data_IF_174106381046
#
_entry.id   IF_174106381046
#
_cell.length_a   1.000
_cell.length_b   1.000
_cell.length_c   1.000
_cell.angle_alpha   90.00
_cell.angle_beta   90.00
_cell.angle_gamma   90.00
#
_symmetry.space_group_name_H-M   'P 1'
#
loop_
_entity.id
_entity.type
_entity.pdbx_description
1 polymer ?
#
# COMPACT_ATOMS: atom_id res chain seq x y z
N UNK A 1 -5.64 6.94 -77.42
CA UNK A 1 -7.06 6.95 -77.19
C UNK A 1 -7.30 5.79 -75.57
N UNK A 2 -7.56 6.25 -74.18
CA UNK A 2 -8.36 5.84 -73.56
C UNK A 2 -7.15 4.89 -72.07
N UNK A 3 -6.96 6.17 -71.48
CA UNK A 3 -7.04 5.79 -70.13
C UNK A 3 -7.43 4.49 -69.27
N UNK A 4 -6.36 3.67 -68.41
CA UNK A 4 -6.66 3.00 -67.40
C UNK A 4 -6.08 3.44 -66.00
N UNK A 5 -6.88 4.41 -65.29
CA UNK A 5 -7.08 4.64 -63.93
C UNK A 5 -5.59 4.12 -63.16
N UNK A 6 -5.58 5.09 -62.42
CA UNK A 6 -4.65 4.79 -60.89
C UNK A 6 -5.58 4.96 -59.89
N UNK A 7 -5.30 3.88 -59.21
CA UNK A 7 -5.88 3.53 -57.66
C UNK A 7 -5.10 3.94 -57.01
N UNK A 8 -4.81 5.00 -56.21
CA UNK A 8 -4.16 5.71 -54.80
C UNK A 8 -5.28 5.17 -53.52
N UNK A 9 -4.51 3.98 -52.77
CA UNK A 9 -5.08 3.63 -51.51
C UNK A 9 -4.23 4.97 -50.68
N UNK A 10 -5.65 6.14 -49.98
CA UNK A 10 -5.07 7.37 -49.02
C UNK A 10 -5.50 5.80 -47.42
N UNK A 11 -4.26 5.99 -47.01
CA UNK A 11 -4.29 5.58 -45.51
C UNK A 11 -4.49 6.91 -44.71
N UNK A 12 -5.74 7.16 -44.70
CA UNK A 12 -5.53 8.58 -43.44
C UNK A 12 -4.99 8.47 -42.12
N UNK A 13 -4.46 8.70 -41.51
CA UNK A 13 -3.64 9.15 -40.54
C UNK A 13 -4.83 9.42 -39.26
N UNK A 14 -5.27 8.90 -38.24
CA UNK A 14 -5.78 8.71 -36.88
C UNK A 14 -4.54 9.09 -35.80
N UNK A 15 -4.06 10.90 -35.67
CA UNK A 15 -3.18 11.10 -34.82
C UNK A 15 -4.08 10.86 -33.52
N UNK A 16 -4.18 9.43 -32.45
CA UNK A 16 -4.20 9.69 -31.30
C UNK A 16 -3.05 10.39 -30.65
N UNK A 17 -3.54 12.12 -30.60
CA UNK A 17 -2.92 12.96 -28.99
C UNK A 17 -3.32 11.84 -27.97
N UNK A 18 -2.66 11.07 -27.98
CA UNK A 18 -2.27 10.56 -26.47
C UNK A 18 -1.87 11.72 -25.03
N UNK A 19 -3.45 12.40 -25.09
CA UNK A 19 -3.05 13.02 -23.67
C UNK A 19 -2.76 12.29 -22.71
N UNK A 20 -1.46 12.11 -22.22
CA UNK A 20 -1.08 10.92 -20.92
C UNK A 20 -1.38 11.55 -19.87
N UNK A 21 -2.43 10.80 -19.52
CA UNK A 21 -2.73 12.02 -17.98
C UNK A 21 -1.88 11.65 -17.15
N UNK A 22 -1.42 13.04 -16.66
CA UNK A 22 -0.79 13.48 -15.88
C UNK A 22 -0.51 12.84 -14.28
N UNK A 23 0.25 11.70 -14.03
CA UNK A 23 -0.10 10.81 -12.73
C UNK A 23 -0.16 11.74 -11.93
N UNK A 24 -0.96 12.27 -11.09
CA UNK A 24 -1.51 12.89 -10.05
C UNK A 24 -1.41 12.01 -8.82
N UNK A 25 -1.32 12.32 -7.74
CA UNK A 25 -0.97 11.62 -6.40
C UNK A 25 -2.54 11.01 -6.46
N UNK A 26 -2.35 9.24 -6.64
CA UNK A 26 -3.30 8.71 -6.58
C UNK A 26 -4.43 9.00 -5.13
N UNK A 27 -5.87 8.58 -5.40
CA UNK A 27 -6.90 9.28 -4.46
C UNK A 27 -6.24 8.55 -3.02
N UNK A 28 -6.05 7.24 -3.00
CA UNK A 28 -5.95 6.36 -1.62
C UNK A 28 -4.14 7.03 -1.14
N UNK A 29 -3.00 7.83 -1.82
CA UNK A 29 -2.10 8.35 -1.22
C UNK A 29 -2.60 9.41 -0.45
N UNK A 30 -3.02 10.75 -1.31
CA UNK A 30 -4.13 11.45 -1.15
C UNK A 30 -4.86 11.52 0.62
N UNK A 31 -5.80 10.45 0.50
CA UNK A 31 -6.56 10.10 1.58
C UNK A 31 -5.95 9.95 2.72
N UNK A 32 -4.20 9.45 2.04
CA UNK A 32 -3.86 9.08 3.86
C UNK A 32 -2.66 10.38 4.16
N UNK A 33 -2.26 10.64 3.25
CA UNK A 33 -1.04 11.76 3.67
C UNK A 33 -0.98 13.05 3.09
N UNK A 34 -2.40 13.15 2.19
CA UNK A 34 -3.20 14.84 1.96
C UNK A 34 -3.49 15.55 2.99
N UNK A 35 -3.51 16.78 2.36
CA UNK A 35 -3.86 18.09 3.58
C UNK A 35 -2.72 19.00 3.98
N UNK A 36 -2.91 19.41 5.18
CA UNK A 36 -1.83 20.00 5.79
C UNK A 36 -1.28 19.96 7.13
N UNK A 37 0.33 20.10 6.91
CA UNK A 37 1.20 19.90 7.75
C UNK A 37 1.90 21.15 8.56
N UNK A 38 1.99 21.71 9.59
CA UNK A 38 2.60 22.53 10.15
C UNK A 38 3.04 22.52 11.30
N UNK A 39 4.62 23.06 11.57
CA UNK A 39 4.87 22.83 12.96
C UNK A 39 4.35 23.47 14.64
N UNK A 40 3.06 24.09 14.25
CA UNK A 40 2.03 24.59 14.80
C UNK A 40 0.72 24.81 14.17
N UNK A 41 -0.07 24.18 14.04
CA UNK A 41 -1.00 23.90 13.38
C UNK A 41 -2.21 24.81 13.84
N UNK A 42 -2.47 25.27 15.23
CA UNK A 42 -2.79 26.09 15.63
C UNK A 42 -2.25 27.89 15.44
N UNK A 43 -1.44 27.76 14.74
CA UNK A 43 -0.93 28.99 14.36
C UNK A 43 -0.97 29.84 12.70
N UNK A 44 -1.69 30.61 12.74
CA UNK A 44 -1.75 31.08 11.29
C UNK A 44 -0.45 31.48 10.28
N UNK A 45 0.77 32.15 11.33
CA UNK A 45 2.07 32.69 10.72
C UNK A 45 3.14 31.23 10.52
N UNK A 46 2.27 30.39 10.97
CA UNK A 46 3.64 29.18 10.80
C UNK A 46 3.81 28.30 9.98
N UNK A 47 4.95 28.37 9.22
CA UNK A 47 5.02 27.70 8.60
C UNK A 47 4.67 26.23 8.04
N UNK A 48 3.76 26.33 6.47
CA UNK A 48 3.36 25.19 6.56
C UNK A 48 3.43 24.67 5.31
N UNK A 49 3.13 22.90 4.73
CA UNK A 49 3.45 22.01 3.74
C UNK A 49 2.23 21.48 3.60
N UNK A 50 1.43 21.30 2.00
CA UNK A 50 0.01 21.15 1.82
C UNK A 50 0.73 20.09 0.49
N UNK A 51 -0.18 19.03 0.95
CA UNK A 51 -0.41 17.73 -0.02
C UNK A 51 -1.19 17.73 -0.96
N UNK A 52 -1.40 17.92 -1.91
CA UNK A 52 -2.95 18.03 -3.06
C UNK A 52 -2.34 17.08 -4.07
N UNK A 53 -3.81 16.34 -5.18
CA UNK A 53 -3.93 15.72 -5.64
C UNK A 53 -2.29 16.33 -6.93
N UNK A 54 -2.56 17.12 -7.33
CA UNK A 54 -1.53 17.76 -8.23
C UNK A 54 -0.52 18.44 -7.60
N UNK A 55 -0.39 18.75 -6.43
CA UNK A 55 1.23 19.73 -5.91
C UNK A 55 1.76 19.22 -4.65
N UNK A 56 2.90 19.24 -4.62
CA UNK A 56 3.52 19.80 -2.73
C UNK A 56 4.20 21.30 -2.81
N UNK A 57 3.27 22.09 -2.00
CA UNK A 57 3.27 23.17 -1.74
C UNK A 57 3.85 23.35 -0.34
N UNK A 58 4.84 24.11 -0.46
CA UNK A 58 5.95 24.61 0.96
C UNK A 58 5.76 26.32 1.16
N UNK A 59 4.86 26.81 2.02
CA UNK A 59 3.94 28.02 2.40
C UNK A 59 4.93 28.46 3.60
N UNK A 60 6.28 29.59 3.95
CA UNK A 60 6.17 30.49 5.33
C UNK A 60 6.72 32.04 5.00
N UNK A 61 5.63 32.76 5.61
CA UNK A 61 5.92 34.43 5.27
C UNK A 61 5.36 34.88 4.00
N UNK A 62 6.43 35.28 3.44
CA UNK A 62 6.66 35.52 1.80
C UNK A 62 7.31 34.64 0.84
N UNK A 63 7.53 33.34 1.45
CA UNK A 63 8.25 32.31 0.75
C UNK A 63 7.61 31.26 0.14
N UNK A 64 7.16 30.83 -0.60
CA UNK A 64 6.37 29.94 -1.43
C UNK A 64 6.89 29.08 -2.22
N UNK A 65 6.77 28.12 -2.10
CA UNK A 65 7.37 26.66 -3.08
C UNK A 65 6.59 26.20 -3.46
N UNK A 66 6.20 25.47 -4.99
CA UNK A 66 5.25 24.97 -5.41
C UNK A 66 6.33 23.51 -6.38
N UNK A 67 6.24 22.32 -5.90
CA UNK A 67 6.48 21.29 -6.88
C UNK A 67 5.33 20.53 -6.90
N UNK A 68 5.84 20.63 -8.66
CA UNK A 68 4.30 20.28 -9.76
C UNK A 68 4.50 18.47 -10.28
N UNK A 69 3.51 17.89 -9.97
CA UNK A 69 3.20 16.37 -10.76
C UNK A 69 4.04 15.41 -9.22
N UNK A 70 3.13 16.04 -8.63
CA UNK A 70 3.47 14.88 -7.58
C UNK A 70 3.33 13.58 -7.69
N UNK A 71 4.75 12.14 -6.63
CA UNK A 71 4.69 11.14 -7.06
C UNK A 71 4.84 10.99 -6.04
N UNK A 72 4.54 9.40 -5.37
CA UNK A 72 4.13 8.90 -3.91
C UNK A 72 5.72 7.18 -4.33
N UNK A 73 6.61 7.62 -3.09
CA UNK A 73 8.08 6.70 -3.37
C UNK A 73 7.92 5.87 -1.99
N UNK A 74 6.98 4.93 -2.15
CA UNK A 74 6.78 3.76 -0.87
C UNK A 74 8.39 3.29 -0.36
N UNK A 75 9.55 3.27 -1.54
CA UNK A 75 10.44 2.45 -1.54
C UNK A 75 12.06 3.18 -1.60
N UNK A 76 11.78 4.41 -1.13
CA UNK A 76 12.79 5.81 -1.51
C UNK A 76 14.10 5.02 -1.16
N UNK A 77 14.08 4.74 0.14
CA UNK A 77 15.49 4.38 1.26
C UNK A 77 15.75 2.45 0.90
N UNK A 78 14.77 2.12 0.12
CA UNK A 78 15.22 0.62 -0.28
C UNK A 78 15.35 0.03 1.11
N UNK A 79 16.32 -1.30 0.85
CA UNK A 79 16.08 -2.32 2.33
C UNK A 79 16.73 -1.72 3.50
N UNK A 80 17.01 -0.48 3.59
CA UNK A 80 16.63 0.44 4.79
C UNK A 80 16.44 1.08 5.18
N UNK A 81 14.75 1.48 5.67
CA UNK A 81 14.08 3.01 5.51
C UNK A 81 14.26 3.02 7.32
N UNK A 82 14.63 4.34 7.28
CA UNK A 82 14.80 5.15 8.78
C UNK A 82 13.40 4.48 9.45
N UNK A 83 13.41 3.96 10.64
CA UNK A 83 12.24 3.83 11.96
C UNK A 83 11.04 4.94 11.68
N UNK A 84 10.00 4.21 11.02
CA UNK A 84 8.87 4.98 11.10
C UNK A 84 8.35 5.94 9.80
N UNK A 85 9.50 5.50 8.57
CA UNK A 85 8.83 6.02 7.18
C UNK A 85 8.16 5.91 6.82
N UNK A 86 7.07 6.17 6.10
CA UNK A 86 5.95 5.83 5.24
C UNK A 86 5.68 6.06 3.87
N UNK A 87 6.30 7.02 3.11
CA UNK A 87 6.23 7.22 1.86
C UNK A 87 7.65 8.47 1.77
N UNK A 88 8.24 8.66 0.64
CA UNK A 88 8.38 9.78 0.30
C UNK A 88 7.90 10.66 -1.21
N UNK A 89 7.30 11.60 -1.03
CA UNK A 89 6.44 12.33 -1.71
C UNK A 89 7.55 13.05 -2.46
N UNK A 90 7.69 12.66 -3.63
CA UNK A 90 8.74 13.76 -4.57
C UNK A 90 7.75 14.65 -5.61
N UNK A 91 8.10 15.62 -6.18
CA UNK A 91 7.55 16.36 -6.92
C UNK A 91 8.80 17.49 -7.49
N UNK A 92 8.57 17.85 -8.89
CA UNK A 92 9.19 19.06 -9.38
C UNK A 92 9.08 20.50 -9.41
N UNK A 93 9.81 21.07 -8.92
CA UNK A 93 9.65 22.64 -9.21
C UNK A 93 10.57 23.52 -10.16
N UNK A 94 9.49 23.96 -10.89
CA UNK A 94 9.98 25.00 -11.83
C UNK A 94 11.11 25.79 -12.14
N UNK A 95 12.16 25.23 -13.12
CA UNK A 95 13.72 25.77 -12.94
C UNK A 95 14.41 25.12 -12.06
N UNK A 96 13.75 24.17 -10.91
CA UNK A 96 14.81 23.48 -10.07
C UNK A 96 14.76 22.19 -10.51
N UNK A 97 15.28 21.19 -9.32
CA UNK A 97 15.07 20.24 -9.43
C UNK A 97 14.45 19.37 -8.29
N UNK A 98 14.15 18.26 -7.88
CA UNK A 98 12.96 17.31 -6.97
C UNK A 98 13.05 18.35 -5.84
N UNK A 99 12.01 18.12 -4.97
CA UNK A 99 10.98 18.69 -4.15
C UNK A 99 10.66 17.60 -3.08
N UNK A 100 11.12 16.88 -1.53
CA UNK A 100 10.60 15.50 -1.61
C UNK A 100 10.27 16.07 -0.28
N UNK A 101 8.98 15.42 -0.03
CA UNK A 101 8.18 15.51 1.77
C UNK A 101 8.33 13.97 1.63
N UNK A 102 9.18 13.87 2.90
CA UNK A 102 9.92 12.42 3.71
C UNK A 102 8.69 12.36 4.71
N UNK A 103 7.66 11.72 4.21
CA UNK A 103 6.41 11.48 5.61
C UNK A 103 6.72 10.00 6.60
N UNK A 104 6.89 10.37 8.03
CA UNK A 104 7.03 9.61 9.09
C UNK A 104 5.66 9.29 9.87
N UNK A 105 5.77 8.64 10.03
CA UNK A 105 4.70 8.05 11.62
C UNK A 105 5.03 7.89 12.81
N UNK A 106 4.52 8.70 13.76
CA UNK A 106 5.18 8.06 15.59
C UNK A 106 3.95 7.60 15.78
N UNK A 107 3.53 7.84 17.53
CA UNK A 107 2.40 7.61 18.15
C UNK A 107 1.73 9.06 17.98
N UNK A 108 1.72 9.95 17.85
CA UNK A 108 0.86 11.03 17.79
C UNK A 108 0.16 10.97 16.16
N UNK A 109 1.19 10.67 15.31
CA UNK A 109 0.55 10.69 13.62
C UNK A 109 1.40 10.41 12.70
N UNK A 110 0.94 10.80 11.56
CA UNK A 110 1.99 11.67 10.66
C UNK A 110 2.39 12.95 11.07
N UNK A 111 3.89 12.79 10.24
CA UNK A 111 4.93 14.20 10.34
C UNK A 111 5.28 13.86 9.00
N UNK A 112 5.93 15.54 8.63
CA UNK A 112 6.69 15.86 7.31
C UNK A 112 8.14 16.07 7.81
N UNK A 113 9.01 15.63 7.19
CA UNK A 113 10.48 16.65 7.01
C UNK A 113 10.30 16.75 5.57
N UNK A 114 10.84 17.73 5.29
CA UNK A 114 11.37 18.61 4.19
C UNK A 114 12.53 18.22 3.51
N UNK A 115 12.85 17.73 2.54
CA UNK A 115 14.60 17.72 1.86
C UNK A 115 14.13 17.79 0.56
N UNK A 116 15.58 18.03 -0.76
CA UNK A 116 14.96 17.97 -1.74
C UNK A 116 16.53 17.93 -2.46
N UNK A 117 16.55 18.14 -3.79
CA UNK A 117 17.92 18.48 -4.76
C UNK A 117 18.76 19.67 -4.22
N UNK A 118 20.50 19.97 -4.24
CA UNK A 118 20.70 20.66 -2.98
C UNK A 118 19.99 22.39 -3.21
N UNK A 119 19.79 22.87 -4.96
CA UNK A 119 19.27 23.94 -5.10
C UNK A 119 18.31 24.43 -4.24
N UNK A 120 17.10 22.98 -4.36
CA UNK A 120 15.73 23.50 -3.61
C UNK A 120 15.82 23.38 -1.78
N UNK A 121 16.71 22.55 -1.33
CA UNK A 121 17.10 22.91 -0.10
C UNK A 121 17.78 24.27 0.31
N UNK A 122 18.50 25.07 -0.59
CA UNK A 122 19.53 26.24 -0.57
C UNK A 122 18.17 27.31 -0.55
N UNK A 123 17.25 26.97 -1.65
CA UNK A 123 16.16 27.84 -1.74
C UNK A 123 15.17 28.11 -0.37
N UNK A 124 15.19 26.92 0.61
CA UNK A 124 14.08 26.63 0.93
C UNK A 124 15.07 27.00 2.39
N UNK A 125 16.12 26.79 2.64
CA UNK A 125 16.92 27.49 3.93
C UNK A 125 16.66 26.57 4.92
N UNK A 126 17.60 26.59 6.30
CA UNK A 126 17.70 25.54 7.15
C UNK A 126 16.85 25.87 8.50
N UNK A 127 16.19 27.21 8.39
CA UNK A 127 14.56 27.31 9.01
C UNK A 127 13.52 26.68 8.63
N UNK A 128 13.65 25.72 7.62
CA UNK A 128 12.35 24.93 6.60
C UNK A 128 13.44 23.18 7.11
N UNK A 129 14.11 22.91 6.45
CA UNK A 129 14.83 21.95 6.11
C UNK A 129 15.11 21.17 7.58
N UNK A 130 15.12 19.70 8.05
CA UNK A 130 15.21 19.08 9.18
C UNK A 130 14.49 19.45 10.27
N UNK A 131 13.27 20.23 9.94
CA UNK A 131 12.24 20.39 11.08
C UNK A 131 11.22 19.31 10.49
N UNK A 132 10.15 18.86 11.85
CA UNK A 132 9.34 18.42 12.05
C UNK A 132 8.15 18.92 11.73
N UNK A 133 7.22 18.60 10.41
CA UNK A 133 5.70 19.29 10.48
C UNK A 133 4.49 18.28 10.50
N UNK A 134 3.61 18.55 11.49
CA UNK A 134 2.77 17.25 12.21
C UNK A 134 1.32 17.78 11.16
N UNK A 135 0.84 16.89 10.87
CA UNK A 135 -0.30 16.56 10.23
C UNK A 135 -1.76 17.19 10.87
N UNK A 136 -2.06 18.48 10.56
CA UNK A 136 -3.14 19.08 11.21
C UNK A 136 -4.55 18.63 11.06
N UNK A 137 -5.01 18.00 10.26
CA UNK A 137 -6.16 17.41 9.69
C UNK A 137 -6.34 16.09 10.51
N UNK A 138 -5.92 15.61 11.46
CA UNK A 138 -6.56 14.24 12.21
C UNK A 138 -7.32 14.64 13.86
N UNK A 139 -7.65 13.79 14.05
CA UNK A 139 -8.23 13.39 15.87
C UNK A 139 -7.42 13.52 16.82
N UNK A 140 -6.18 13.61 16.32
CA UNK A 140 -5.31 13.56 17.68
C UNK A 140 -4.23 14.84 18.04
N UNK A 141 -5.12 15.98 17.16
CA UNK A 141 -4.53 17.66 17.61
C UNK A 141 -5.66 18.56 17.71
N UNK A 142 -7.29 18.80 18.30
CA UNK A 142 -7.81 19.64 19.10
C UNK A 142 -7.55 19.59 20.29
N UNK A 143 -6.84 19.62 21.18
CA UNK A 143 -6.40 19.22 22.50
C UNK A 143 -5.39 20.10 23.13
N UNK A 144 -5.09 21.28 22.54
CA UNK A 144 -4.21 21.86 23.10
C UNK A 144 -5.04 22.55 24.48
N UNK A 145 -4.56 21.22 25.88
CA UNK A 145 -4.61 22.27 26.85
C UNK A 145 -5.80 21.54 27.51
N UNK A 146 -6.21 20.66 28.13
CA UNK A 146 -6.81 20.27 29.69
C UNK A 146 -6.53 18.80 30.20
N UNK A 147 -6.05 19.34 31.56
CA UNK A 147 -5.99 17.78 32.85
C UNK A 147 -6.20 16.65 32.54
N UNK A 148 -5.55 15.54 32.77
CA UNK A 148 -6.01 14.46 32.88
C UNK A 148 -7.17 14.05 34.12
N UNK A 149 -8.60 13.31 33.48
CA UNK A 149 -9.16 13.24 34.55
C UNK A 149 -8.87 11.49 35.82
N UNK A 150 -8.96 11.75 36.68
CA UNK A 150 -8.66 10.74 37.58
C UNK A 150 -9.38 9.10 37.09
N UNK A 151 -8.45 8.45 37.50
CA UNK A 151 -9.05 6.66 37.17
C UNK A 151 -10.20 6.58 38.27
N UNK A 152 -11.63 6.12 37.18
CA UNK A 152 -12.34 6.04 37.53
C UNK A 152 -12.62 3.92 37.36
N UNK A 153 -12.81 3.44 38.40
CA UNK A 153 -13.09 1.67 38.75
C UNK A 153 -14.22 1.57 38.14
N UNK A 154 -14.79 0.22 36.90
CA UNK A 154 -14.88 -1.64 36.97
C UNK A 154 -16.01 -0.45 36.33
N UNK A 155 -16.34 -1.36 34.89
CA UNK A 155 -17.24 -1.49 33.96
C UNK A 155 -17.45 -3.22 33.47
N UNK A 156 -18.55 -3.97 33.06
CA UNK A 156 -18.37 -5.17 33.26
C UNK A 156 -17.89 -5.55 31.95
N UNK A 157 -17.57 -7.09 31.72
CA UNK A 157 -17.61 -7.62 30.49
C UNK A 157 -18.81 -7.00 29.41
N UNK A 158 -18.54 -6.38 28.71
CA UNK A 158 -19.17 -6.41 27.24
C UNK A 158 -18.64 -7.15 26.03
N UNK A 159 -19.25 -8.24 24.84
CA UNK A 159 -18.09 -8.76 24.26
C UNK A 159 -17.44 -7.96 23.59
N UNK A 160 -15.97 -8.52 22.50
CA UNK A 160 -15.46 -7.84 22.19
C UNK A 160 -16.44 -7.07 20.76
N UNK A 161 -16.24 -5.58 20.26
CA UNK A 161 -16.74 -4.88 18.74
C UNK A 161 -16.38 -6.17 18.19
N UNK A 162 -17.19 -6.14 16.85
CA UNK A 162 -16.83 -6.78 15.49
C UNK A 162 -15.87 -6.31 14.81
N UNK A 163 -14.61 -7.08 14.41
CA UNK A 163 -13.22 -6.43 13.89
C UNK A 163 -13.71 -5.42 12.79
N UNK A 164 -13.02 -4.50 12.61
CA UNK A 164 -13.28 -3.18 11.32
C UNK A 164 -13.04 -4.02 9.93
N UNK A 165 -13.15 -4.00 9.27
CA UNK A 165 -13.53 -4.37 7.49
C UNK A 165 -11.83 -4.43 7.28
N UNK A 166 -11.21 -4.92 6.63
CA UNK A 166 -9.88 -5.16 6.04
C UNK A 166 -9.57 -3.48 5.63
N UNK A 167 -8.43 -3.29 5.77
CA UNK A 167 -8.01 -2.03 5.47
C UNK A 167 -6.95 -2.79 4.02
N UNK A 168 -7.14 -2.15 2.55
CA UNK A 168 -6.58 -2.41 1.87
C UNK A 168 -4.94 -1.87 2.14
N UNK A 169 -3.89 -2.58 2.24
CA UNK A 169 -2.62 -2.65 2.34
C UNK A 169 -1.89 -2.05 1.35
N UNK A 170 -0.51 -1.42 1.26
CA UNK A 170 0.34 -1.10 0.33
C UNK A 170 1.08 -1.99 -0.17
N UNK A 171 1.02 -1.89 -1.75
CA UNK A 171 1.05 -2.82 -3.13
C UNK A 171 2.17 -3.00 -3.71
N UNK A 172 3.17 -3.74 -2.72
CA UNK A 172 5.00 -3.79 -2.83
C UNK A 172 5.39 -4.49 -2.34
N UNK A 173 6.53 -4.90 -2.91
CA UNK A 173 7.16 -6.14 -2.68
C UNK A 173 7.06 -7.00 -3.46
N UNK A 174 8.01 -7.74 -4.31
CA UNK A 174 8.25 -9.46 -5.08
C UNK A 174 7.77 -10.34 -4.56
N UNK A 175 6.23 -10.82 -4.57
CA UNK A 175 5.58 -11.97 -4.41
C UNK A 175 6.40 -12.87 -3.92
N UNK A 176 7.47 -13.32 -4.47
CA UNK A 176 8.41 -14.80 -3.56
C UNK A 176 9.22 -14.17 -3.24
N UNK A 177 9.76 -13.36 -2.71
CA UNK A 177 10.54 -12.92 -1.10
C UNK A 177 9.10 -12.56 0.05
N UNK A 178 7.93 -11.71 -0.62
CA UNK A 178 7.09 -12.28 0.87
C UNK A 178 6.96 -13.33 1.03
N UNK A 179 6.65 -14.45 0.80
CA UNK A 179 6.02 -15.62 0.81
C UNK A 179 7.55 -16.68 1.68
N UNK A 180 8.82 -16.30 0.83
CA UNK A 180 10.08 -16.32 1.60
C UNK A 180 10.24 -15.93 2.92
N UNK A 181 9.54 -14.90 3.42
CA UNK A 181 10.16 -14.11 4.62
C UNK A 181 9.82 -15.02 5.65
N UNK A 182 10.47 -15.24 6.43
CA UNK A 182 10.37 -16.16 8.20
C UNK A 182 9.52 -15.58 8.56
N UNK A 183 8.78 -14.28 8.71
CA UNK A 183 7.58 -13.90 9.53
C UNK A 183 6.41 -14.38 8.69
N UNK A 184 6.54 -14.89 6.95
CA UNK A 184 5.02 -15.85 6.64
C UNK A 184 5.10 -16.54 7.66
N UNK A 185 6.24 -17.42 7.57
CA UNK A 185 6.67 -18.88 7.38
C UNK A 185 6.14 -19.32 9.09
N UNK A 186 6.30 -18.52 10.17
CA UNK A 186 6.05 -18.51 10.89
C UNK A 186 4.40 -18.45 11.34
N UNK A 187 4.10 -17.17 10.44
CA UNK A 187 2.90 -16.97 10.49
C UNK A 187 1.59 -18.13 10.21
N UNK A 188 1.73 -18.62 9.16
CA UNK A 188 1.58 -19.50 8.41
C UNK A 188 1.43 -20.82 9.14
N UNK A 189 2.90 -21.34 10.08
CA UNK A 189 2.59 -22.01 11.06
C UNK A 189 1.80 -22.33 12.13
N UNK A 190 1.76 -21.33 12.50
CA UNK A 190 0.86 -21.04 13.72
C UNK A 190 -0.49 -21.30 13.27
N UNK A 191 -0.97 -20.79 11.93
CA UNK A 191 -2.43 -20.32 11.66
C UNK A 191 -2.92 -22.06 11.31
N UNK A 192 -1.80 -23.28 10.62
CA UNK A 192 -2.38 -24.60 10.11
C UNK A 192 -2.92 -25.45 11.74
N UNK A 193 -2.85 -24.86 13.24
CA UNK A 193 -3.04 -25.94 14.22
C UNK A 193 -2.74 -27.21 13.66
N UNK A 194 -3.70 -28.51 13.80
CA UNK A 194 -3.36 -29.76 13.64
C UNK A 194 -3.11 -30.18 12.41
N UNK A 195 -3.04 -29.35 11.36
CA UNK A 195 -3.05 -29.75 9.97
C UNK A 195 -1.39 -29.33 9.83
N UNK A 196 -0.81 -28.34 10.71
CA UNK A 196 0.40 -28.19 10.70
C UNK A 196 1.41 -29.28 11.29
N UNK A 197 0.96 -31.09 11.27
CA UNK A 197 2.02 -32.13 11.41
C UNK A 197 2.23 -32.36 9.72
N UNK A 198 1.42 -31.79 8.98
CA UNK A 198 1.56 -32.58 7.44
C UNK A 198 2.68 -31.94 6.78
N UNK A 199 4.04 -32.54 6.40
CA UNK A 199 5.30 -31.66 6.20
C UNK A 199 5.12 -31.08 5.15
N UNK A 200 4.38 -31.40 4.16
CA UNK A 200 4.41 -30.23 2.46
C UNK A 200 3.09 -29.48 3.04
N UNK A 201 2.47 -29.28 4.18
CA UNK A 201 1.63 -28.17 4.88
C UNK A 201 2.57 -27.20 5.17
N UNK A 202 3.84 -27.66 6.32
CA UNK A 202 3.85 -26.74 7.11
C UNK A 202 5.14 -26.19 6.43
N UNK A 203 6.13 -26.98 5.50
CA UNK A 203 7.30 -26.75 4.92
C UNK A 203 6.92 -25.94 3.62
N UNK A 204 5.50 -26.26 3.00
CA UNK A 204 5.21 -25.88 1.80
C UNK A 204 6.57 -25.83 0.70
N UNK A 205 6.69 -27.35 0.53
CA UNK A 205 8.14 -27.75 -0.54
C UNK A 205 7.68 -28.35 -1.77
N UNK A 206 6.35 -28.58 -1.67
CA UNK A 206 5.69 -29.14 -3.40
C UNK A 206 5.89 -28.25 -4.43
N UNK A 207 5.27 -28.47 -5.57
CA UNK A 207 5.29 -28.03 -6.79
C UNK A 207 4.57 -26.75 -6.20
N UNK A 208 4.72 -25.16 -6.96
CA UNK A 208 4.13 -23.96 -7.03
C UNK A 208 4.31 -23.28 -8.03
N UNK A 209 3.47 -22.69 -8.37
CA UNK A 209 3.72 -21.37 -9.87
C UNK A 209 4.46 -20.44 -8.75
N UNK A 210 4.77 -19.63 -9.32
CA UNK A 210 5.59 -18.29 -9.23
C UNK A 210 4.18 -17.63 -8.51
N UNK A 211 4.79 -17.18 -7.03
CA UNK A 211 3.52 -16.06 -6.34
C UNK A 211 3.09 -14.96 -6.96
N UNK A 212 2.18 -14.43 -6.75
CA UNK A 212 1.89 -13.06 -7.71
C UNK A 212 1.06 -12.47 -6.87
N UNK A 213 0.81 -11.14 -7.13
CA UNK A 213 -0.28 -10.33 -7.17
C UNK A 213 -1.26 -10.41 -7.21
N UNK A 214 -2.86 -10.59 -6.52
CA UNK A 214 -4.08 -10.55 -7.38
C UNK A 214 -5.18 -9.63 -6.19
N UNK A 215 -6.38 -8.78 -6.81
CA UNK A 215 -7.06 -8.03 -5.99
C UNK A 215 -8.51 -8.94 -5.39
N UNK A 216 -8.47 -8.53 -4.74
CA UNK A 216 -9.87 -9.57 -4.21
C UNK A 216 -10.84 -8.77 -2.87
N UNK A 217 -11.84 -8.44 -3.35
CA UNK A 217 -12.65 -7.11 -2.64
C UNK A 217 -11.77 -6.02 -2.59
N UNK A 218 -11.05 -5.57 -3.53
CA UNK A 218 -10.41 -4.16 -3.84
C UNK A 218 -9.27 -4.15 -3.18
N UNK A 219 -8.87 -5.41 -2.54
CA UNK A 219 -7.79 -5.73 -1.15
C UNK A 219 -6.57 -6.12 -2.21
N UNK A 220 -5.50 -5.72 -2.34
CA UNK A 220 -4.17 -6.56 -2.35
C UNK A 220 -3.98 -7.29 -2.19
N UNK A 221 -3.72 -8.87 -2.48
CA UNK A 221 -2.96 -9.91 -1.50
C UNK A 221 -1.71 -10.20 -2.87
N UNK A 222 -0.83 -11.05 -2.14
CA UNK A 222 -0.12 -11.99 -2.50
C UNK A 222 -0.98 -13.47 -2.89
N UNK A 223 -1.48 -14.08 -3.95
CA UNK A 223 -1.62 -15.19 -4.58
C UNK A 223 -0.54 -16.08 -4.02
N UNK A 224 -0.27 -17.27 -3.43
CA UNK A 224 0.35 -18.48 -3.45
C UNK A 224 -0.36 -19.47 -3.64
N UNK A 225 -0.28 -20.63 -4.10
CA UNK A 225 -0.69 -21.54 -4.22
C UNK A 225 0.37 -22.84 -4.24
N UNK A 226 0.69 -24.12 -3.60
CA UNK A 226 1.32 -25.11 -3.48
C UNK A 226 0.39 -26.71 -4.03
N UNK A 227 0.69 -27.43 -3.92
CA UNK A 227 0.33 -28.72 -3.91
C UNK A 227 1.23 -30.06 -3.26
N UNK A 228 0.71 -31.00 -3.01
CA UNK A 228 1.29 -32.15 -2.29
C UNK A 228 2.15 -32.59 -3.06
N UNK A 229 3.14 -32.96 -3.36
CA UNK A 229 4.43 -33.57 -3.83
C UNK A 229 3.49 -34.94 -4.39
N UNK A 230 3.42 -35.04 -5.64
CA UNK A 230 2.92 -36.16 -6.44
C UNK A 230 1.58 -36.94 -6.40
N UNK A 231 0.93 -35.70 -5.70
CA UNK A 231 -0.96 -36.02 -5.18
C UNK A 231 -1.48 -34.04 -5.55
N UNK A 232 -1.06 -33.95 -6.20
CA UNK A 232 -1.47 -32.67 -6.42
C UNK A 232 -3.24 -32.07 -6.62
N UNK A 233 -3.85 -33.46 -7.23
CA UNK A 233 -5.17 -33.22 -7.45
C UNK A 233 -5.49 -33.11 -6.73
N UNK A 234 -5.31 -34.43 -5.86
CA UNK A 234 -6.22 -34.68 -4.27
C UNK A 234 -5.75 -33.67 -3.12
N UNK A 235 -4.67 -32.85 -3.22
CA UNK A 235 -4.02 -32.08 -2.16
C UNK A 235 -3.35 -31.13 -2.71
N UNK A 236 -3.88 -29.79 -2.29
CA UNK A 236 -3.49 -28.69 -2.74
C UNK A 236 -3.68 -27.28 -1.99
N UNK A 237 -3.30 -26.52 -1.75
CA UNK A 237 -3.72 -24.66 -1.40
C UNK A 237 -3.63 -23.93 -2.11
N UNK A 238 -4.49 -22.86 -1.90
CA UNK A 238 -4.40 -21.56 -2.04
C UNK A 238 -4.33 -20.78 -0.49
N UNK A 239 -3.64 -19.49 -1.11
CA UNK A 239 -3.36 -18.60 0.20
C UNK A 239 -3.76 -17.37 -0.24
N UNK A 240 -4.15 -16.36 0.35
CA UNK A 240 -3.89 -14.97 -0.03
C UNK A 240 -3.27 -14.33 1.23
N UNK A 241 -2.28 -13.80 1.20
CA UNK A 241 -1.44 -13.02 2.38
C UNK A 241 -1.30 -11.46 1.91
N UNK A 242 -1.65 -10.64 2.97
CA UNK A 242 -1.64 -9.68 3.46
C UNK A 242 -0.18 -9.10 3.79
N UNK A 243 0.47 -8.66 3.40
CA UNK A 243 1.83 -8.33 4.40
C UNK A 243 1.39 -7.33 5.23
N UNK A 244 0.65 -6.15 5.14
CA UNK A 244 1.06 -5.23 5.57
C UNK A 244 0.40 -5.29 7.04
N UNK A 245 -0.75 -6.70 7.62
CA UNK A 245 -1.28 -6.63 8.73
C UNK A 245 -0.82 -8.52 8.67
N UNK A 246 -0.16 -8.95 8.16
CA UNK A 246 0.69 -10.45 8.21
C UNK A 246 -0.60 -11.27 8.45
N UNK A 247 -2.15 -10.73 7.21
CA UNK A 247 -2.97 -11.47 7.79
C UNK A 247 -2.72 -12.98 6.49
N UNK A 248 -3.62 -14.18 7.10
CA UNK A 248 -3.60 -14.85 5.58
C UNK A 248 -5.05 -15.53 5.88
N UNK A 249 -5.70 -15.61 4.64
CA UNK A 249 -6.55 -16.33 4.09
C UNK A 249 -6.29 -17.27 3.67
N UNK A 250 -6.70 -18.88 3.83
CA UNK A 250 -6.50 -19.95 3.01
C UNK A 250 -7.51 -21.00 2.49
N UNK A 251 -7.84 -21.95 1.67
CA UNK A 251 -8.44 -23.10 1.49
C UNK A 251 -7.67 -24.16 1.42
N UNK A 252 -7.34 -24.88 2.57
CA UNK A 252 -6.82 -26.03 1.94
C UNK A 252 -7.67 -27.13 1.47
N UNK A 253 -7.63 -27.89 0.52
CA UNK A 253 -8.45 -28.69 -0.52
C UNK A 253 -7.49 -30.38 0.16
N UNK A 254 -8.47 -31.35 0.52
CA UNK A 254 -8.30 -32.50 0.49
C UNK A 254 -9.47 -33.27 -0.26
N UNK A 255 -8.89 -34.19 -0.75
CA UNK A 255 -9.89 -35.38 -1.65
C UNK A 255 -11.37 -34.85 -1.36
N UNK A 256 -11.57 -34.77 -0.21
CA UNK A 256 -12.90 -35.03 -0.03
C UNK A 256 -13.56 -33.88 1.06
N UNK A 257 -12.56 -32.84 1.24
CA UNK A 257 -12.61 -31.85 2.66
C UNK A 257 -11.85 -30.57 2.12
N UNK A 258 -12.62 -29.26 2.16
CA UNK A 258 -11.94 -27.97 2.45
C UNK A 258 -11.82 -27.73 3.32
N UNK A 259 -10.52 -27.35 4.27
CA UNK A 259 -10.84 -26.49 5.35
C UNK A 259 -10.56 -25.03 4.68
N UNK A 260 -10.68 -24.21 5.91
CA UNK A 260 -10.44 -22.92 5.64
C UNK A 260 -9.66 -22.38 6.77
N UNK A 261 -8.75 -21.52 6.48
CA UNK A 261 -7.77 -21.27 7.57
C UNK A 261 -7.37 -19.21 7.61
N UNK A 262 -7.50 -19.29 8.94
CA UNK A 262 -7.94 -17.48 9.21
C UNK A 262 -9.04 -16.92 9.12
N UNK A 263 -10.29 -17.32 9.41
CA UNK A 263 -12.00 -17.20 9.51
C UNK A 263 -11.88 -16.21 8.76
N UNK A 264 -12.14 -16.45 7.61
CA UNK A 264 -12.36 -15.80 6.22
C UNK A 264 -13.93 -15.38 6.23
N UNK A 265 -14.43 -14.31 5.94
CA UNK A 265 -15.66 -13.82 5.84
C UNK A 265 -16.18 -14.48 4.46
N UNK A 266 -17.88 -14.49 4.74
CA UNK A 266 -18.18 -15.20 3.65
C UNK A 266 -17.67 -15.31 1.58
N UNK A 267 -17.63 -14.15 1.92
CA UNK A 267 -17.17 -13.35 0.66
C UNK A 267 -15.82 -13.79 0.09
N UNK A 268 -14.91 -14.10 1.16
CA UNK A 268 -13.44 -14.36 0.55
C UNK A 268 -13.40 -15.44 0.79
N UNK A 269 -14.67 -16.52 1.22
CA UNK A 269 -14.51 -17.48 1.04
C UNK A 269 -14.86 -18.53 -0.40
N UNK A 270 -15.63 -17.25 -1.02
CA UNK A 270 -16.19 -17.57 -2.63
C UNK A 270 -15.15 -17.08 -3.10
N UNK A 271 -14.14 -15.73 -2.61
CA UNK A 271 -13.40 -15.96 -3.63
C UNK A 271 -12.19 -16.49 -3.30
N UNK A 272 -11.79 -17.27 -2.30
CA UNK A 272 -10.91 -18.39 -2.24
C UNK A 272 -11.09 -19.55 -3.12
N UNK A 273 -12.27 -20.04 -3.79
CA UNK A 273 -12.66 -21.07 -3.73
C UNK A 273 -12.78 -20.95 -5.74
N UNK A 274 -12.88 -19.74 -6.28
CA UNK A 274 -13.24 -19.29 -7.25
C UNK A 274 -11.42 -19.51 -8.01
N UNK A 275 -10.81 -18.62 -6.86
CA UNK A 275 -8.80 -19.19 -7.21
C UNK A 275 -8.50 -20.34 -6.89
N UNK A 276 -8.88 -20.84 -6.50
CA UNK A 276 -8.65 -22.84 -6.16
C UNK A 276 -8.69 -22.92 -7.65
N UNK A 277 -10.20 -23.07 -8.00
CA UNK A 277 -10.88 -23.92 -9.21
C UNK A 277 -9.54 -23.22 -10.56
N UNK A 278 -9.46 -21.85 -10.08
CA UNK A 278 -8.41 -21.13 -11.35
C UNK A 278 -7.15 -22.11 -11.60
N UNK A 279 -6.88 -22.55 -10.24
CA UNK A 279 -5.12 -23.03 -10.10
C UNK A 279 -5.31 -24.00 -10.58
N UNK A 280 -6.16 -25.35 -9.79
CA UNK A 280 -5.81 -26.90 -9.90
C UNK A 280 -7.15 -27.51 -10.75
N UNK A 281 -7.99 -27.06 -11.08
CA UNK A 281 -9.30 -27.76 -11.33
C UNK A 281 -9.50 -27.21 -12.69
N UNK A 282 -9.19 -26.22 -13.54
CA UNK A 282 -8.89 -25.68 -15.14
C UNK A 282 -8.34 -26.75 -15.92
N UNK A 283 -8.50 -27.51 -16.79
CA UNK A 283 -7.96 -28.34 -17.83
C UNK A 283 -6.71 -27.26 -18.28
N UNK A 284 -5.53 -27.84 -18.08
CA UNK A 284 -4.60 -26.49 -19.01
C UNK A 284 -4.64 -27.55 -20.38
#
# INVERSE_FOLDING_TARGET
MQSIVRLLLLCALASHAAGWARERLNADTLAQFGGTYSMACGTPTSARLRVTADALIVESGNQRMTGTDPQASYSFFGQSPPRGFQVALLSQVRGMAELTFMVYRDRVGNYVELDGAPNVRAALGPSLTGRRYRQCDGAAMAGGGAQPPPMSAGRPNMPPPPLPPPQAAPAGGNPAVLIADPRFGKTWRAMLGSAGREPWLADMDGPAPEPRWVTVGGTRYVLHSFCKPHDCYDNNVVQLYSPSDSRIYALIHRTNRDTLVGDPPPQMVGDLRKLWQGEFRQSR
#
